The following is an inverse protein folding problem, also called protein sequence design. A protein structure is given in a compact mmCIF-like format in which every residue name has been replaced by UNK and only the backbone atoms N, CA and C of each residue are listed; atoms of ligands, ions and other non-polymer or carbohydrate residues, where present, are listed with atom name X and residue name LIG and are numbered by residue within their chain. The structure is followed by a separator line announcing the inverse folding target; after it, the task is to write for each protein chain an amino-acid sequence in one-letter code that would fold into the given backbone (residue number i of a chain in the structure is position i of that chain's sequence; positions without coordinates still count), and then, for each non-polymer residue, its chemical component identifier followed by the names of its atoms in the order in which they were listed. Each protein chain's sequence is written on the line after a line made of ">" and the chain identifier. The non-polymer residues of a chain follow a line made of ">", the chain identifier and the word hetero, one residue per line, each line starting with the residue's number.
data_IF_643203635278
#
_entry.id   IF_643203635278
#
_cell.length_a   1.000
_cell.length_b   1.000
_cell.length_c   1.000
_cell.angle_alpha   90.00
_cell.angle_beta   90.00
_cell.angle_gamma   90.00
#
_symmetry.space_group_name_H-M   'P 1'
#
loop_
_entity.id
_entity.type
_entity.pdbx_description
1 polymer ?
#
# COMPACT_ATOMS: atom_id res chain seq x y z
N UNK A 1 -12.48 -21.14 5.40
CA UNK A 1 -12.46 -19.99 5.03
C UNK A 1 -11.66 -19.56 4.31
N UNK A 2 -11.84 -18.76 3.45
CA UNK A 2 -9.73 -18.13 2.83
C UNK A 2 -10.17 -16.73 2.48
N UNK A 3 -9.12 -16.10 2.65
CA UNK A 3 -9.43 -14.88 2.07
C UNK A 3 -8.18 -14.46 1.12
N UNK A 4 -8.26 -14.05 0.36
CA UNK A 4 -6.84 -13.45 -0.85
C UNK A 4 -6.89 -12.13 -1.30
N UNK A 5 -6.23 -11.28 -1.02
CA UNK A 5 -5.90 -9.63 -1.58
C UNK A 5 -5.07 -10.32 -2.71
N UNK A 6 -5.73 -9.51 -4.17
CA UNK A 6 -4.74 -9.42 -5.01
C UNK A 6 -4.56 -8.25 -5.60
N UNK A 7 -5.18 -6.91 -4.78
CA UNK A 7 -4.84 -5.83 -4.58
C UNK A 7 -5.35 -4.62 -3.60
N UNK A 8 -4.39 -4.41 -2.62
CA UNK A 8 -3.38 -3.75 -3.25
C UNK A 8 -1.54 -5.26 -2.75
N UNK A 9 -1.07 -4.75 -3.41
CA UNK A 9 0.12 -6.04 -3.45
C UNK A 9 0.95 -5.22 -2.22
N UNK A 10 1.63 -6.37 -1.76
CA UNK A 10 2.97 -6.03 -0.37
C UNK A 10 3.78 -4.69 -1.21
N UNK A 11 4.02 -4.05 -0.70
CA UNK A 11 4.50 -2.78 -0.46
C UNK A 11 4.30 -1.47 -1.51
N UNK A 12 2.84 -1.28 -2.66
CA UNK A 12 2.68 -0.90 -3.55
C UNK A 12 2.39 0.57 -2.59
N UNK A 13 2.48 1.54 -3.38
CA UNK A 13 2.27 3.11 -3.42
C UNK A 13 0.62 3.28 -3.60
N UNK A 14 -0.27 3.27 -2.00
CA UNK A 14 -1.46 3.79 -2.47
C UNK A 14 -1.78 5.09 -2.00
N UNK A 15 -2.68 5.60 -2.74
CA UNK A 15 -3.25 7.68 -2.19
C UNK A 15 -4.48 7.06 -1.22
N UNK A 16 -5.22 8.79 -1.29
CA UNK A 16 -5.80 8.80 0.05
C UNK A 16 -7.25 7.85 -0.14
N UNK A 17 -7.42 7.20 -1.25
CA UNK A 17 -8.46 5.97 -1.04
C UNK A 17 -7.75 5.20 -1.62
N UNK A 18 -7.76 3.86 -0.39
CA UNK A 18 -7.09 2.80 -1.14
C UNK A 18 -8.15 1.83 -1.41
N UNK A 19 -8.22 1.09 -2.98
CA UNK A 19 -8.73 0.19 -3.19
C UNK A 19 -8.53 -1.25 -3.07
N UNK A 20 -8.93 -2.12 -2.65
CA UNK A 20 -8.56 -3.70 -2.27
C UNK A 20 -9.75 -4.16 -3.01
N UNK A 21 -9.15 -5.40 -3.71
CA UNK A 21 -9.91 -6.58 -4.22
C UNK A 21 -9.37 -7.44 -3.96
N UNK A 22 -10.05 -8.64 -4.07
CA UNK A 22 -9.48 -10.16 -3.90
C UNK A 22 -10.91 -10.94 -4.06
N UNK A 23 -9.99 -12.25 -3.27
CA UNK A 23 -11.54 -13.05 -3.98
C UNK A 23 -11.73 -13.89 -1.80
N UNK A 24 -12.81 -14.27 -1.90
CA UNK A 24 -13.03 -14.73 -0.50
C UNK A 24 -14.23 -15.68 -0.26
N UNK A 25 -14.45 -16.69 0.22
CA UNK A 25 -15.79 -17.43 0.65
C UNK A 25 -15.88 -16.75 2.40
N UNK A 26 -17.18 -16.04 2.88
CA UNK A 26 -17.11 -15.36 3.91
C UNK A 26 -18.16 -16.70 4.52
N UNK A 27 -18.12 -16.19 6.04
CA UNK A 27 -19.60 -17.10 6.03
C UNK A 27 -20.95 -16.56 5.91
N UNK A 28 -21.04 -14.88 6.42
CA UNK A 28 -22.38 -14.73 6.08
C UNK A 28 -22.18 -13.53 4.59
N UNK A 29 -20.86 -13.24 3.95
CA UNK A 29 -20.50 -12.60 2.97
C UNK A 29 -19.81 -11.43 3.47
N UNK A 30 -19.84 -11.04 4.68
CA UNK A 30 -19.23 -9.89 5.20
C UNK A 30 -17.97 -9.76 5.37
N UNK A 31 -17.31 -8.55 5.01
CA UNK A 31 -15.85 -8.45 5.29
C UNK A 31 -15.30 -6.91 5.98
N UNK A 32 -14.58 -7.11 6.97
CA UNK A 32 -13.56 -6.00 7.28
C UNK A 32 -12.91 -5.54 6.81
N UNK A 33 -12.45 -4.27 6.79
CA UNK A 33 -10.79 -4.04 5.76
C UNK A 33 -10.58 -2.68 6.86
N UNK A 34 -9.64 -2.39 7.19
CA UNK A 34 -8.83 -2.06 8.67
C UNK A 34 -7.77 -1.45 7.86
N UNK A 35 -7.08 -0.07 7.97
CA UNK A 35 -5.72 0.44 7.73
C UNK A 35 -5.65 0.70 8.92
N UNK A 36 -4.33 0.60 8.71
CA UNK A 36 -3.12 1.09 10.48
C UNK A 36 -1.80 1.10 10.23
N UNK A 37 -1.00 1.83 11.16
CA UNK A 37 -0.07 2.03 11.73
C UNK A 37 0.40 0.79 12.74
N UNK A 38 -0.83 1.22 13.45
CA UNK A 38 -0.79 1.14 14.60
C UNK A 38 -0.85 2.17 15.70
N UNK A 39 -0.79 3.51 15.72
CA UNK A 39 -1.17 4.28 16.40
C UNK A 39 -2.61 5.06 16.01
N UNK A 40 -2.65 5.29 14.45
CA UNK A 40 -4.21 5.27 13.85
C UNK A 40 -4.92 4.11 12.71
N UNK A 41 -6.08 4.37 12.83
CA UNK A 41 -7.06 3.42 12.52
C UNK A 41 -8.17 4.15 11.19
N UNK A 42 -8.48 3.55 10.10
CA UNK A 42 -9.53 3.51 9.20
C UNK A 42 -9.80 2.37 8.81
N UNK A 43 -11.23 2.41 8.55
CA UNK A 43 -11.74 1.34 8.27
C UNK A 43 -12.94 0.90 7.15
N UNK A 44 -13.09 0.15 6.83
CA UNK A 44 -14.35 -0.16 5.25
C UNK A 44 -15.04 -1.63 5.20
N UNK A 45 -15.90 -1.80 4.72
CA UNK A 45 -16.13 -3.04 4.20
C UNK A 45 -16.77 -3.53 3.05
N UNK A 46 -16.50 -4.63 3.08
CA UNK A 46 -16.70 -5.40 1.23
C UNK A 46 -17.47 -6.77 1.43
N UNK A 47 -17.94 -7.05 0.58
CA UNK A 47 -18.99 -8.26 0.43
C UNK A 47 -18.31 -9.42 -0.53
N UNK A 48 -18.48 -10.56 -0.28
CA UNK A 48 -18.02 -11.80 -0.14
C UNK A 48 -19.20 -12.55 -0.60
N UNK A 49 -19.05 -13.74 -1.53
CA UNK A 49 -19.88 -15.06 -1.86
C UNK A 49 -19.49 -16.09 -0.03
N UNK A 50 -20.80 -16.17 -0.01
CA UNK A 50 -20.94 -17.13 1.20
C UNK A 50 -20.98 -18.94 0.87
N UNK A 51 -20.95 -19.17 -0.50
CA UNK A 51 -20.80 -20.07 -0.65
C UNK A 51 -20.04 -21.38 -1.58
N UNK A 52 -19.10 -20.13 -2.07
CA UNK A 52 -18.24 -20.29 -3.20
C UNK A 52 -17.26 -19.43 -3.22
N UNK A 53 -15.92 -19.45 -3.63
CA UNK A 53 -14.98 -18.31 -4.06
C UNK A 53 -15.28 -17.24 -4.90
N UNK A 54 -16.07 -15.96 -4.42
CA UNK A 54 -16.58 -15.28 -5.39
C UNK A 54 -15.56 -13.48 -5.20
N UNK A 55 -15.11 -13.00 -5.98
CA UNK A 55 -14.33 -11.68 -6.28
C UNK A 55 -14.99 -10.74 -5.24
N UNK A 56 -14.34 -9.94 -4.57
CA UNK A 56 -14.79 -8.44 -3.64
C UNK A 56 -14.19 -7.64 -3.88
N UNK A 57 -14.65 -6.87 -3.58
CA UNK A 57 -14.37 -5.23 -3.88
C UNK A 57 -14.73 -4.37 -2.47
N UNK A 58 -13.38 -3.89 -1.98
CA UNK A 58 -14.10 -2.29 -1.28
C UNK A 58 -12.94 -1.38 -1.43
N UNK A 59 -13.15 -0.36 -0.18
CA UNK A 59 -12.38 0.56 0.18
C UNK A 59 -12.28 1.31 1.44
N UNK A 60 -11.19 1.92 1.80
CA UNK A 60 -11.11 2.76 2.77
C UNK A 60 -10.26 4.02 2.18
N UNK A 61 -11.07 5.31 2.47
CA UNK A 61 -10.57 6.63 2.81
C UNK A 61 -10.20 7.41 3.57
N UNK A 62 -9.10 7.34 3.48
CA UNK A 62 -8.18 8.19 4.54
C UNK A 62 -8.38 9.90 4.58
N UNK A 63 -8.73 10.44 5.50
CA UNK A 63 -8.89 11.87 5.25
C UNK A 63 -7.80 12.81 5.15
N UNK A 64 -7.80 13.59 4.87
CA UNK A 64 -7.09 14.83 5.28
C UNK A 64 -6.43 14.89 6.82
N UNK A 65 -4.96 15.02 6.76
CA UNK A 65 -4.54 15.45 8.19
C UNK A 65 -4.78 14.23 8.58
N UNK A 66 -4.43 12.78 8.40
CA UNK A 66 -4.63 11.42 9.70
C UNK A 66 -3.31 11.66 10.38
N UNK A 67 -3.58 11.30 11.53
CA UNK A 67 -2.75 10.92 12.53
C UNK A 67 -1.76 9.69 12.62
N UNK A 68 -1.45 9.46 11.00
CA UNK A 68 -0.93 8.52 11.03
C UNK A 68 0.76 9.06 11.67
N UNK A 69 1.31 8.07 11.90
CA UNK A 69 3.28 8.12 12.20
C UNK A 69 4.04 7.43 11.76
N UNK A 70 3.69 6.79 10.95
CA UNK A 70 4.80 6.10 9.64
C UNK A 70 3.87 5.68 8.17
N UNK A 71 4.53 5.88 7.44
CA UNK A 71 3.95 5.74 5.94
C UNK A 71 3.68 4.33 5.82
N UNK A 72 4.49 3.38 6.53
CA UNK A 72 3.78 1.76 6.02
C UNK A 72 2.72 1.55 6.81
N UNK A 73 1.39 1.45 6.45
CA UNK A 73 -0.07 1.22 6.42
C UNK A 73 0.39 -0.17 6.20
N UNK A 74 -1.08 -0.91 6.84
CA UNK A 74 -1.16 -2.47 6.83
C UNK A 74 -2.51 -2.58 6.50
N UNK A 75 -2.65 -2.93 5.68
CA UNK A 75 -4.38 -3.43 4.92
C UNK A 75 -4.85 -4.67 5.82
N UNK A 76 -5.57 -4.82 6.47
CA UNK A 76 -6.12 -6.37 7.16
C UNK A 76 -7.60 -6.21 6.40
N UNK A 77 -7.83 -7.60 6.42
CA UNK A 77 -9.03 -7.78 5.52
C UNK A 77 -9.60 -8.94 6.32
N UNK A 78 -10.55 -8.87 7.06
CA UNK A 78 -10.92 -10.01 8.21
C UNK A 78 -12.70 -10.43 7.72
N UNK A 79 -12.71 -11.83 8.04
CA UNK A 79 -14.21 -12.75 8.24
C UNK A 79 -14.52 -12.07 9.67
N UNK A 80 -15.60 -11.62 9.87
CA UNK A 80 -15.67 -11.39 11.28
C UNK A 80 -17.51 -11.83 11.47
N UNK A 81 -17.67 -12.63 9.98
CA UNK A 81 -18.81 -13.47 10.40
C UNK A 81 -18.85 -14.64 10.95
N UNK A 82 -18.15 -14.84 11.67
CA UNK A 82 -17.76 -16.43 12.51
C UNK A 82 -17.56 -16.13 14.13
N UNK A 83 -18.06 -15.36 14.66
CA UNK A 83 -18.08 -14.86 15.93
C UNK A 83 -19.15 -15.93 17.09
N UNK A 84 -19.24 -17.36 16.66
CA UNK A 84 -19.90 -18.18 17.71
C UNK A 84 -18.83 -18.84 18.64
N UNK A 85 -17.34 -19.43 18.09
CA UNK A 85 -17.30 -20.52 18.26
C UNK A 85 -15.75 -20.16 19.14
N UNK A 86 -15.75 -19.05 19.24
CA UNK A 86 -14.23 -18.61 19.88
C UNK A 86 -12.97 -18.50 19.43
N UNK A 87 -12.75 -19.28 18.00
CA UNK A 87 -11.60 -19.34 17.44
C UNK A 87 -11.16 -17.88 17.00
N UNK A 88 -9.87 -17.80 16.41
CA UNK A 88 -9.96 -16.26 15.58
C UNK A 88 -10.22 -16.45 14.17
N UNK A 89 -10.60 -15.06 13.63
CA UNK A 89 -11.39 -15.02 12.27
C UNK A 89 -10.36 -15.14 11.70
N UNK A 90 -10.50 -16.00 10.17
CA UNK A 90 -10.09 -15.77 8.78
C UNK A 90 -9.59 -14.50 9.15
N UNK A 91 -8.00 -13.93 8.52
CA UNK A 91 -7.20 -12.82 8.34
C UNK A 91 -6.33 -13.21 7.57
N UNK A 92 -6.23 -12.06 6.58
CA UNK A 92 -4.75 -11.62 5.74
C UNK A 92 -4.79 -10.06 6.11
N UNK A 93 -3.36 -9.75 6.02
CA UNK A 93 -2.60 -8.71 5.82
C UNK A 93 -1.65 -8.00 4.98
N UNK A 94 -1.73 -7.12 4.46
CA UNK A 94 -1.07 -6.65 3.22
C UNK A 94 -0.07 -5.46 3.99
N UNK A 95 0.74 -5.61 3.84
CA UNK A 95 1.64 -4.17 3.87
C UNK A 95 1.45 -3.17 2.86
N UNK A 96 1.59 -1.64 2.74
CA UNK A 96 1.59 -0.69 1.51
C UNK A 96 2.41 0.35 2.24
N UNK A 97 2.73 1.05 0.94
CA UNK A 97 3.29 2.58 1.57
C UNK A 97 2.30 3.41 1.41
N UNK A 98 2.07 4.73 2.14
CA UNK A 98 0.98 5.65 2.32
C UNK A 98 1.97 6.70 1.46
N UNK A 99 1.53 6.94 -0.14
CA UNK A 99 2.10 7.82 -1.14
C UNK A 99 1.67 9.62 -0.62
N UNK A 100 0.82 9.94 0.21
CA UNK A 100 0.11 11.61 0.51
C UNK A 100 1.75 11.66 1.95
N UNK A 101 2.30 10.50 2.39
CA UNK A 101 2.84 10.60 3.30
C UNK A 101 4.65 11.01 2.91
N UNK A 102 4.62 10.61 1.68
CA UNK A 102 6.01 10.49 1.09
C UNK A 102 6.12 11.47 0.43
N UNK A 103 5.59 11.94 -0.73
CA UNK A 103 5.25 13.46 -1.08
C UNK A 103 3.91 13.92 -1.35
N UNK A 104 4.24 14.97 -0.46
CA UNK A 104 2.66 16.25 -0.76
C UNK A 104 1.99 16.03 -2.19
N UNK A 105 0.63 15.98 -2.04
CA UNK A 105 0.19 16.44 -3.24
C UNK A 105 0.43 14.80 -4.50
N UNK A 106 0.55 13.69 -3.72
CA UNK A 106 0.82 12.46 -4.07
C UNK A 106 0.00 11.63 -5.31
N UNK A 107 0.32 11.88 -6.48
CA UNK A 107 -1.09 11.05 -7.62
C UNK A 107 -0.41 10.29 -8.12
N UNK A 108 0.25 9.41 -7.99
CA UNK A 108 1.04 7.84 -8.55
C UNK A 108 2.47 8.48 -8.58
N UNK A 109 2.99 6.69 -9.19
CA UNK A 109 4.61 7.16 -9.50
C UNK A 109 4.54 6.51 -11.23
N UNK A 110 6.12 6.70 -11.28
CA UNK A 110 6.52 6.56 -12.72
C UNK A 110 7.47 5.15 -12.29
N UNK A 111 7.47 3.95 -12.89
CA UNK A 111 8.51 2.88 -13.13
C UNK A 111 9.41 3.19 -13.62
N UNK A 112 10.73 3.22 -13.06
CA UNK A 112 12.34 4.00 -13.54
C UNK A 112 12.96 2.53 -13.43
N UNK A 113 14.10 2.34 -14.39
CA UNK A 113 14.83 1.00 -14.61
C UNK A 113 16.72 1.67 -14.69
N UNK A 114 17.17 1.87 -13.12
CA UNK A 114 18.28 2.42 -13.32
C UNK A 114 19.25 2.12 -14.04
N UNK A 115 20.01 2.78 -14.84
CA UNK A 115 20.91 3.38 -15.84
C UNK A 115 22.72 2.96 -15.07
N UNK A 116 22.89 2.53 -15.31
CA UNK A 116 24.71 2.57 -15.03
C UNK A 116 25.20 4.02 -14.98
N UNK A 117 25.80 4.51 -13.98
CA UNK A 117 26.02 5.31 -13.46
C UNK A 117 25.19 6.49 -12.76
N UNK A 118 23.95 5.87 -12.91
CA UNK A 118 23.10 6.43 -12.15
C UNK A 118 22.80 6.43 -10.36
N UNK A 119 22.40 8.17 -10.11
CA UNK A 119 22.31 7.94 -8.19
C UNK A 119 20.66 8.09 -8.14
N UNK A 120 20.52 8.11 -7.06
CA UNK A 120 19.29 8.48 -6.72
C UNK A 120 18.92 9.88 -6.74
N UNK A 121 19.94 10.73 -6.46
CA UNK A 121 19.84 12.10 -6.39
C UNK A 121 19.99 12.19 -8.25
N UNK A 122 20.63 11.49 -9.29
CA UNK A 122 20.52 12.68 -10.29
C UNK A 122 19.01 11.86 -10.82
N UNK A 123 18.69 10.51 -10.92
CA UNK A 123 17.41 10.27 -10.82
C UNK A 123 16.02 11.08 -10.10
N UNK A 124 16.72 12.00 -9.12
CA UNK A 124 15.63 13.24 -8.67
C UNK A 124 16.00 14.11 -9.38
N UNK A 125 16.74 14.69 -10.07
CA UNK A 125 17.01 16.39 -10.82
C UNK A 125 16.22 15.79 -12.01
N UNK A 126 16.13 14.34 -12.82
CA UNK A 126 14.94 14.70 -13.63
C UNK A 126 14.07 14.47 -13.59
N UNK A 127 13.22 13.99 -12.36
CA UNK A 127 11.95 13.60 -12.21
C UNK A 127 11.32 14.95 -11.53
N UNK A 128 12.27 15.72 -10.82
CA UNK A 128 11.54 16.49 -9.78
C UNK A 128 12.53 18.32 -10.12
N UNK A 129 12.10 18.06 -11.39
CA UNK A 129 12.69 19.65 -11.55
C UNK A 129 14.00 20.55 -10.90
N UNK A 130 15.14 19.30 -11.68
CA UNK A 130 16.47 19.60 -10.99
C UNK A 130 16.44 19.32 -9.45
N UNK A 131 15.48 19.28 -8.97
CA UNK A 131 15.98 19.13 -6.85
C UNK A 131 16.48 17.65 -6.88
N UNK A 132 18.24 17.99 -6.78
CA UNK A 132 18.13 16.34 -6.20
C UNK A 132 18.04 15.63 -5.14
N UNK A 133 17.38 16.95 -3.87
CA UNK A 133 17.72 16.50 -2.49
C UNK A 133 16.36 15.42 -2.75
N UNK A 134 14.94 15.65 -3.68
CA UNK A 134 14.37 14.26 -3.54
C UNK A 134 14.67 13.13 -3.76
N UNK A 135 15.94 12.61 -3.74
CA UNK A 135 16.71 12.04 -3.70
C UNK A 135 15.81 10.75 -2.39
N UNK A 136 15.82 11.64 -1.45
CA UNK A 136 14.91 10.79 -0.42
C UNK A 136 12.86 10.41 -0.18
N UNK A 137 12.63 11.09 -0.93
CA UNK A 137 11.21 10.92 -1.97
C UNK A 137 11.18 9.43 -2.27
N UNK A 138 12.29 9.06 -2.93
CA UNK A 138 12.63 7.68 -4.02
C UNK A 138 12.77 7.00 -3.24
N UNK A 139 13.89 7.23 -2.05
CA UNK A 139 14.21 5.94 -0.93
C UNK A 139 12.81 5.68 -0.46
N UNK A 140 12.37 6.23 0.30
CA UNK A 140 11.10 6.17 0.88
C UNK A 140 10.12 5.34 0.43
N UNK A 141 9.97 5.32 -1.10
CA UNK A 141 8.96 5.11 -1.55
C UNK A 141 9.63 3.38 -2.23
N UNK A 142 10.68 3.36 -1.89
CA UNK A 142 11.83 1.62 -2.37
C UNK A 142 12.06 1.29 -1.35
N UNK A 143 11.50 1.45 0.13
CA UNK A 143 12.46 1.37 1.24
C UNK A 143 12.41 -0.23 1.42
N UNK A 144 11.40 -0.88 0.62
CA UNK A 144 11.70 -2.55 0.45
C UNK A 144 12.38 -3.17 -0.21
N UNK A 145 12.96 -2.41 -1.21
CA UNK A 145 13.99 -2.73 -2.25
C UNK A 145 15.76 -1.90 -2.23
N UNK A 146 15.51 -1.15 -1.55
CA UNK A 146 16.69 -0.10 -1.23
C UNK A 146 16.77 -0.41 0.19
N UNK A 147 17.90 -0.67 0.64
CA UNK A 147 18.28 -0.89 2.37
C UNK A 147 19.23 0.67 2.09
N UNK A 148 20.48 0.63 1.19
CA UNK A 148 20.80 2.02 1.76
C UNK A 148 21.02 2.84 0.25
N UNK A 149 20.56 4.48 0.15
CA UNK A 149 20.35 5.05 -0.71
C UNK A 149 21.38 5.45 -1.72
N UNK A 150 22.76 5.03 -0.99
CA UNK A 150 23.76 5.26 -1.85
C UNK A 150 24.36 4.08 -2.92
N UNK A 151 23.37 2.97 -2.98
CA UNK A 151 23.40 1.49 -3.45
C UNK A 151 21.98 1.56 -3.90
N UNK A 152 22.07 1.44 -5.03
CA UNK A 152 21.42 1.39 -6.56
C UNK A 152 22.16 0.37 -7.33
N UNK A 153 21.90 -0.57 -8.49
CA UNK A 153 22.41 -1.28 -8.92
C UNK A 153 21.80 -0.89 -10.56
N UNK A 154 22.44 -1.07 -11.65
CA UNK A 154 21.73 -0.96 -13.48
C UNK A 154 20.69 -2.24 -13.03
N UNK A 155 19.84 -1.98 -13.74
CA UNK A 155 18.73 -2.92 -14.16
C UNK A 155 17.88 -3.34 -12.94
N UNK A 156 17.88 -2.27 -11.72
CA UNK A 156 17.11 -2.48 -10.46
C UNK A 156 15.91 -1.47 -11.09
N UNK A 157 14.59 -1.74 -11.07
CA UNK A 157 13.29 -1.02 -10.92
C UNK A 157 13.12 -0.05 -9.65
N UNK A 158 13.06 0.58 -10.00
CA UNK A 158 12.12 2.06 -9.10
C UNK A 158 10.81 2.57 -9.27
N UNK A 159 9.93 3.14 -8.28
CA UNK A 159 8.61 3.86 -7.91
C UNK A 159 9.39 5.04 -7.29
N UNK A 160 9.07 6.09 -9.02
CA UNK A 160 9.65 7.56 -8.35
C UNK A 160 8.04 8.21 -8.26
N UNK A 161 7.68 8.25 -7.11
CA UNK A 161 6.25 9.31 -6.82
C UNK A 161 6.13 10.61 -7.63
N UNK A 162 5.36 10.96 -8.02
CA UNK A 162 4.58 12.53 -8.73
C UNK A 162 3.65 13.05 -8.12
N UNK A 163 3.51 14.11 -8.36
CA UNK A 163 2.14 15.24 -8.35
C UNK A 163 1.64 14.88 -9.69
N UNK A 164 0.39 15.60 -9.20
CA UNK A 164 -0.85 15.50 -10.43
C UNK A 164 -1.18 16.73 -11.14
#
# INVERSE_FOLDING_TARGET
>A
MNIEILQPRPWDLVGSTILIAGNAVAFEGHLTIRVSEGHAEYTGTAAAGATSIRPFQGSVTIPPGPAFMLNRLFVTVTDDSGGGDGGTPPTVVVPVLYGPMILDGYAGYWQHTVASGETLSSIARDYFEGDASQYTVIHQANQHIISNPDLIVPGQVLRIPRTA
#
